data_IF_434582811053
#
_entry.id   IF_434582811053
#
_cell.length_a   1.000
_cell.length_b   1.000
_cell.length_c   1.000
_cell.angle_alpha   90.00
_cell.angle_beta   90.00
_cell.angle_gamma   90.00
#
_symmetry.space_group_name_H-M   'P 1'
#
loop_
_entity.id
_entity.type
_entity.pdbx_description
1 polymer ?
#
# COMPACT_ATOMS: atom_id res chain seq x y z
N UNK A 1 -37.75 3.86 4.68
CA UNK A 1 -38.27 4.52 2.95
C UNK A 1 -37.47 5.74 2.17
N UNK A 2 -36.88 5.03 1.08
CA UNK A 2 -35.70 6.55 0.69
C UNK A 2 -36.31 7.18 0.05
N UNK A 3 -36.06 8.23 0.71
CA UNK A 3 -37.12 9.73 -0.04
C UNK A 3 -36.40 9.71 -1.79
N UNK A 4 -37.86 9.81 -2.18
CA UNK A 4 -36.96 9.29 -4.41
C UNK A 4 -36.84 10.90 -4.46
N UNK A 5 -37.62 12.09 -3.41
CA UNK A 5 -37.73 13.28 -4.18
C UNK A 5 -36.88 14.12 -4.11
N UNK A 6 -35.18 13.86 -4.01
CA UNK A 6 -34.36 14.69 -3.92
C UNK A 6 -33.14 14.17 -5.10
N UNK A 7 -33.46 14.71 -6.03
CA UNK A 7 -32.31 14.28 -7.10
C UNK A 7 -31.02 14.17 -7.41
N UNK A 8 -30.39 15.30 -6.45
CA UNK A 8 -29.01 15.45 -6.52
C UNK A 8 -28.74 15.49 -5.35
N UNK A 9 -28.28 14.55 -4.18
CA UNK A 9 -27.42 14.49 -2.99
C UNK A 9 -26.14 14.64 -3.56
N UNK A 10 -25.74 15.79 -2.71
CA UNK A 10 -24.22 16.18 -2.94
C UNK A 10 -23.05 14.67 -3.33
N UNK A 11 -22.59 14.57 -4.18
CA UNK A 11 -22.14 13.06 -3.75
C UNK A 11 -20.77 13.22 -3.07
N UNK A 12 -20.09 14.39 -2.88
CA UNK A 12 -18.52 14.85 -2.31
C UNK A 12 -18.89 15.77 -0.72
N UNK A 13 -18.18 15.05 0.71
CA UNK A 13 -18.15 15.77 1.44
C UNK A 13 -17.47 16.87 1.15
N UNK A 14 -18.34 17.59 2.03
CA UNK A 14 -17.96 19.26 2.18
C UNK A 14 -16.89 19.38 3.45
N UNK A 15 -16.41 20.74 3.31
CA UNK A 15 -15.74 20.81 4.82
C UNK A 15 -16.51 20.70 5.96
N UNK A 16 -17.60 20.94 6.09
CA UNK A 16 -18.32 21.03 6.98
C UNK A 16 -18.72 19.65 7.06
N UNK A 17 -19.12 18.41 6.52
CA UNK A 17 -19.75 17.14 6.63
C UNK A 17 -18.42 16.52 6.72
N UNK A 18 -16.68 16.88 6.37
CA UNK A 18 -16.03 15.91 6.50
C UNK A 18 -15.60 16.23 8.31
N UNK A 19 -15.96 17.71 8.52
CA UNK A 19 -15.87 17.74 10.42
C UNK A 19 -16.50 16.93 10.95
N UNK A 20 -17.89 17.22 10.45
CA UNK A 20 -18.71 16.56 11.48
C UNK A 20 -18.96 14.95 11.04
N UNK A 21 -18.02 13.97 10.23
CA UNK A 21 -17.82 12.71 9.85
C UNK A 21 -16.82 12.47 10.69
N UNK A 22 -15.81 13.18 10.69
CA UNK A 22 -14.57 12.89 11.94
C UNK A 22 -14.94 12.99 13.02
N UNK A 23 -15.62 14.14 13.60
CA UNK A 23 -16.32 14.41 15.13
C UNK A 23 -17.11 12.96 15.61
N UNK A 24 -18.21 12.74 14.41
CA UNK A 24 -18.78 11.01 14.62
C UNK A 24 -18.03 10.15 14.84
N UNK A 25 -17.09 9.93 14.53
CA UNK A 25 -15.89 8.91 14.18
C UNK A 25 -16.19 8.04 13.36
N UNK A 26 -16.84 8.56 11.91
CA UNK A 26 -17.33 7.61 11.08
C UNK A 26 -16.16 7.69 10.26
N UNK A 27 -14.99 8.46 10.25
CA UNK A 27 -14.06 8.81 9.70
C UNK A 27 -12.76 8.62 10.47
N UNK A 28 -11.80 7.67 9.94
CA UNK A 28 -10.87 8.13 11.12
C UNK A 28 -9.41 8.17 10.27
N UNK A 29 -8.37 8.79 11.42
CA UNK A 29 -7.17 8.42 10.87
C UNK A 29 -6.12 8.14 11.89
N UNK A 30 -4.98 7.66 11.67
CA UNK A 30 -4.27 7.03 12.99
C UNK A 30 -2.73 7.22 12.13
N UNK A 31 -1.55 8.20 12.32
CA UNK A 31 -1.57 9.00 13.64
C UNK A 31 -3.17 10.10 13.12
N UNK A 32 -3.68 10.98 14.08
CA UNK A 32 -4.40 11.62 14.13
C UNK A 32 -3.98 12.99 12.50
N UNK A 33 -4.89 13.50 12.37
CA UNK A 33 -4.75 14.69 11.29
C UNK A 33 -4.73 16.18 11.99
N UNK A 34 -4.43 16.80 11.37
CA UNK A 34 -4.27 18.68 12.08
C UNK A 34 -5.27 18.82 11.12
N UNK A 35 -5.83 20.10 11.99
CA UNK A 35 -7.32 20.84 11.30
C UNK A 35 -6.58 21.02 10.13
N UNK A 36 -6.03 22.05 9.80
CA UNK A 36 -5.08 22.27 8.25
C UNK A 36 -4.92 21.42 7.20
N UNK A 37 -5.32 19.66 7.44
CA UNK A 37 -4.88 19.09 6.94
C UNK A 37 -6.80 19.00 5.70
N UNK A 38 -7.42 19.62 6.39
CA UNK A 38 -9.18 19.46 5.90
C UNK A 38 -9.35 20.90 5.31
N UNK A 39 -9.64 20.19 3.86
CA UNK A 39 -9.47 21.23 2.59
C UNK A 39 -11.16 21.69 2.36
N UNK A 40 -11.10 22.23 1.53
CA UNK A 40 -12.83 22.70 1.21
C UNK A 40 -13.88 21.85 1.11
N UNK A 41 -12.82 20.07 0.36
CA UNK A 41 -13.90 18.77 -0.14
C UNK A 41 -12.97 17.81 0.11
N UNK A 42 -12.12 17.97 0.84
CA UNK A 42 -10.98 16.81 0.70
C UNK A 42 -10.00 16.92 1.92
N UNK A 43 -8.96 15.92 2.21
CA UNK A 43 -8.17 15.71 3.05
C UNK A 43 -7.04 15.90 2.58
N UNK A 44 -5.66 16.46 3.26
CA UNK A 44 -4.92 15.81 2.58
C UNK A 44 -3.75 14.87 3.42
N UNK A 45 -3.22 13.85 2.90
CA UNK A 45 -1.92 12.90 3.68
C UNK A 45 -1.07 13.31 3.53
N UNK A 46 -0.31 12.66 4.87
CA UNK A 46 1.20 12.47 4.51
C UNK A 46 2.07 11.43 4.31
N UNK A 47 3.02 12.06 3.35
CA UNK A 47 4.18 10.47 3.19
C UNK A 47 4.68 9.52 4.41
N UNK A 48 4.52 8.30 4.16
CA UNK A 48 4.86 7.65 5.33
C UNK A 48 6.02 7.14 5.16
N UNK A 49 7.24 6.37 5.67
CA UNK A 49 8.37 6.00 5.75
C UNK A 49 8.20 4.67 4.84
N UNK A 50 7.80 3.82 4.47
CA UNK A 50 7.57 3.09 3.54
C UNK A 50 7.83 2.96 2.27
N UNK A 51 8.37 2.47 1.55
CA UNK A 51 8.76 2.47 0.04
C UNK A 51 9.05 1.04 -0.51
N UNK A 52 8.75 1.27 -1.98
CA UNK A 52 8.74 0.07 -2.48
C UNK A 52 9.20 0.31 -3.58
N UNK A 53 10.46 0.01 -4.72
CA UNK A 53 10.97 -0.17 -5.80
C UNK A 53 10.85 -1.10 -6.43
N UNK A 54 10.84 -1.27 -8.56
CA UNK A 54 10.49 -2.55 -8.71
C UNK A 54 11.86 -2.75 -8.72
N UNK A 55 12.12 -4.17 -9.00
CA UNK A 55 13.58 -4.63 -9.31
C UNK A 55 14.40 -4.45 -10.48
N UNK A 56 15.62 -4.04 -10.61
CA UNK A 56 15.93 -4.40 -11.61
C UNK A 56 16.31 -5.21 -11.89
N UNK A 57 15.89 -5.96 -13.44
CA UNK A 57 15.88 -7.19 -14.05
C UNK A 57 15.48 -7.38 -15.26
N UNK A 58 17.10 -6.85 -15.65
CA UNK A 58 17.03 -7.00 -17.49
C UNK A 58 16.42 -8.06 -18.27
N UNK A 59 15.30 -7.91 -18.87
CA UNK A 59 15.28 -8.68 -19.87
C UNK A 59 13.62 -10.12 -19.28
N UNK A 60 13.33 -9.49 -18.18
CA UNK A 60 12.26 -9.58 -17.34
C UNK A 60 11.17 -9.58 -18.07
N UNK A 61 10.29 -10.35 -18.77
CA UNK A 61 8.61 -10.39 -19.39
C UNK A 61 8.09 -10.56 -17.88
N UNK A 62 6.75 -9.67 -17.84
CA UNK A 62 5.92 -9.94 -16.85
C UNK A 62 4.74 -9.99 -17.37
N UNK A 63 3.52 -11.22 -17.19
CA UNK A 63 2.30 -11.37 -17.57
C UNK A 63 1.26 -10.96 -16.14
N UNK A 64 1.14 -9.56 -15.92
CA UNK A 64 0.33 -8.99 -14.46
C UNK A 64 -1.29 -9.87 -14.41
N UNK A 65 -1.89 -10.23 -15.70
CA UNK A 65 -3.37 -10.42 -15.42
C UNK A 65 -3.05 -12.18 -15.68
N UNK A 66 -1.67 -13.27 -15.69
CA UNK A 66 -1.47 -14.38 -15.61
C UNK A 66 -1.98 -14.82 -14.30
N UNK A 67 -2.76 -15.87 -13.84
CA UNK A 67 -2.55 -16.64 -12.66
C UNK A 67 -1.45 -16.92 -11.94
N UNK A 68 -1.28 -17.17 -10.73
CA UNK A 68 -0.41 -17.23 -9.72
C UNK A 68 0.77 -15.89 -10.25
N UNK A 69 0.63 -14.68 -11.15
CA UNK A 69 1.14 -13.43 -10.53
C UNK A 69 1.07 -13.15 -9.23
N UNK A 70 2.65 -12.48 -8.16
CA UNK A 70 2.15 -11.96 -7.38
C UNK A 70 3.55 -10.43 -7.51
N UNK A 71 2.62 -9.52 -7.32
CA UNK A 71 3.51 -8.46 -7.49
C UNK A 71 4.40 -7.99 -6.45
N UNK A 72 4.36 -8.63 -5.54
CA UNK A 72 5.84 -8.71 -4.41
C UNK A 72 7.17 -9.44 -4.89
N UNK A 73 6.63 -10.52 -5.87
CA UNK A 73 7.86 -11.08 -6.35
C UNK A 73 8.99 -9.79 -7.39
N UNK A 74 8.50 -8.87 -7.73
CA UNK A 74 9.12 -7.84 -8.72
C UNK A 74 9.64 -6.78 -7.98
N UNK A 75 9.82 -6.48 -6.46
CA UNK A 75 9.46 -5.27 -5.77
C UNK A 75 10.75 -5.51 -4.68
N UNK A 76 11.75 -4.25 -4.07
CA UNK A 76 12.39 -4.30 -3.20
C UNK A 76 11.80 -3.24 -2.29
N UNK A 77 11.52 -3.40 -0.86
CA UNK A 77 11.61 -2.60 0.30
C UNK A 77 12.25 -1.88 1.06
N UNK A 78 11.96 -0.65 0.90
CA UNK A 78 12.93 0.23 1.75
C UNK A 78 12.38 1.34 3.02
N UNK A 79 12.70 0.93 4.01
CA UNK A 79 11.94 1.86 5.06
C UNK A 79 12.89 2.92 5.77
N UNK A 80 12.21 4.02 5.64
CA UNK A 80 13.20 5.54 5.84
C UNK A 80 12.50 5.96 7.23
N UNK A 81 12.33 5.35 8.28
CA UNK A 81 12.13 5.07 9.56
C UNK A 81 13.21 5.74 10.33
N UNK A 82 14.31 5.24 9.68
CA UNK A 82 15.66 5.57 10.66
C UNK A 82 16.83 6.78 9.66
N UNK A 83 16.99 7.32 11.12
CA UNK A 83 18.04 8.48 10.90
C UNK A 83 19.01 8.13 9.39
N UNK A 84 19.30 9.36 8.63
CA UNK A 84 20.43 8.77 7.86
C UNK A 84 22.07 8.31 8.81
N UNK A 85 22.85 7.98 8.60
CA UNK A 85 24.30 7.60 9.33
C UNK A 85 24.96 8.70 10.26
N UNK A 86 24.31 10.17 9.43
CA UNK A 86 24.53 11.66 10.51
C UNK A 86 23.79 11.84 11.27
N UNK A 87 22.24 11.48 11.90
CA UNK A 87 21.68 11.54 12.31
C UNK A 87 20.09 12.55 12.21
N UNK A 88 20.14 12.78 10.91
CA UNK A 88 19.48 13.57 10.09
C UNK A 88 18.25 12.78 9.74
N UNK A 89 17.24 13.78 9.16
CA UNK A 89 15.99 13.22 8.87
C UNK A 89 16.31 12.58 7.38
N UNK A 90 15.76 11.08 7.14
CA UNK A 90 16.23 10.40 5.35
C UNK A 90 15.09 11.24 4.59
N UNK A 91 15.59 11.85 3.42
CA UNK A 91 14.81 12.65 2.14
C UNK A 91 14.57 11.18 1.55
N UNK A 92 12.99 11.38 1.62
CA UNK A 92 12.70 10.59 -0.06
C UNK A 92 12.32 11.53 -1.70
N UNK A 93 13.42 10.79 -2.55
CA UNK A 93 13.99 11.35 -3.57
C UNK A 93 13.21 10.18 -5.08
N UNK A 94 12.72 11.18 -5.76
CA UNK A 94 12.06 10.47 -6.66
C UNK A 94 12.85 11.28 -7.80
N UNK A 95 13.35 10.63 -9.26
CA UNK A 95 14.37 10.92 -9.91
C UNK A 95 13.39 11.02 -11.58
N UNK A 96 13.52 11.62 -11.72
CA UNK A 96 12.44 11.82 -13.60
C UNK A 96 12.54 10.49 -14.08
N UNK A 97 11.27 9.70 -14.71
CA UNK A 97 10.73 8.89 -15.14
C UNK A 97 10.60 7.52 -13.78
N UNK A 98 10.72 8.02 -12.90
CA UNK A 98 10.78 6.74 -12.03
C UNK A 98 9.83 6.84 -11.34
N UNK A 99 9.02 5.30 -11.56
CA UNK A 99 8.34 5.03 -10.71
C UNK A 99 8.87 3.93 -9.11
N UNK A 100 8.29 4.46 -7.82
CA UNK A 100 8.36 3.85 -6.86
C UNK A 100 6.86 3.79 -5.93
N UNK A 101 6.56 3.12 -5.28
CA UNK A 101 5.32 2.84 -4.27
C UNK A 101 5.60 3.54 -2.94
N UNK A 102 4.83 4.30 -2.47
CA UNK A 102 5.10 4.66 -1.10
C UNK A 102 3.63 4.18 -0.18
N UNK A 103 3.94 4.40 0.91
CA UNK A 103 2.06 4.14 2.02
C UNK A 103 1.96 5.78 2.52
N UNK A 104 0.81 6.33 2.41
CA UNK A 104 0.57 6.83 3.45
C UNK A 104 1.15 6.83 4.62
N UNK A 105 1.39 8.17 5.50
CA UNK A 105 1.90 7.99 6.41
C UNK A 105 0.36 7.44 7.42
N UNK A 106 -1.06 8.25 6.97
CA UNK A 106 -2.08 7.40 8.40
C UNK A 106 -3.10 6.62 7.67
N UNK A 107 -2.97 5.57 8.44
CA UNK A 107 -3.98 4.11 8.02
C UNK A 107 -5.35 5.56 8.13
N UNK A 108 -5.97 5.05 6.97
CA UNK A 108 -7.48 5.86 7.01
C UNK A 108 -8.42 4.52 7.22
N UNK A 109 -9.52 4.74 7.84
CA UNK A 109 -10.91 3.75 8.13
C UNK A 109 -11.93 4.75 7.44
N UNK A 110 -12.34 4.09 6.40
CA UNK A 110 -13.76 4.80 5.67
C UNK A 110 -14.73 3.43 6.05
N UNK A 111 -16.18 4.42 6.27
CA UNK A 111 -17.12 3.52 6.71
C UNK A 111 -17.97 3.13 5.57
N UNK A 112 -18.59 1.66 5.60
CA UNK A 112 -19.51 1.02 4.28
C UNK A 112 -20.41 1.95 4.01
N UNK A 113 -20.47 3.02 4.29
CA UNK A 113 -21.22 4.26 3.72
C UNK A 113 -20.95 5.52 2.77
N UNK A 114 -19.55 5.19 2.79
CA UNK A 114 -19.08 6.06 1.94
C UNK A 114 -17.67 5.65 1.22
N UNK A 115 -17.59 5.75 0.08
CA UNK A 115 -16.21 5.31 -0.88
C UNK A 115 -15.03 6.78 -0.81
N UNK A 116 -14.00 6.79 -1.20
CA UNK A 116 -13.20 7.65 -1.73
C UNK A 116 -12.21 7.55 -2.73
N UNK A 117 -11.66 8.70 -3.02
CA UNK A 117 -10.65 8.30 -3.99
C UNK A 117 -9.66 9.32 -3.70
N UNK A 118 -7.77 8.44 -3.84
CA UNK A 118 -7.04 9.48 -3.75
C UNK A 118 -6.77 9.88 -4.87
N UNK A 119 -6.22 11.33 -4.08
CA UNK A 119 -5.58 12.61 -5.79
C UNK A 119 -4.22 13.03 -5.36
N UNK A 120 -3.82 13.48 -6.36
CA UNK A 120 -2.80 14.64 -5.97
C UNK A 120 -3.05 15.59 -5.71
N UNK A 121 -2.20 16.39 -5.46
CA UNK A 121 -2.21 18.16 -5.07
C UNK A 121 -1.94 18.40 -6.42
N UNK A 122 -2.76 19.69 -6.35
CA UNK A 122 -2.46 20.39 -7.87
C UNK A 122 -0.79 21.45 -7.90
N UNK A 123 -0.86 22.18 -6.57
CA UNK A 123 0.52 21.89 -6.55
C UNK A 123 1.74 20.96 -6.69
N UNK A 124 1.45 20.09 -6.43
CA UNK A 124 3.00 19.04 -6.80
C UNK A 124 2.61 18.41 -8.41
N UNK A 125 1.59 18.42 -9.02
CA UNK A 125 1.38 17.25 -10.08
C UNK A 125 1.94 19.05 -11.44
N UNK A 126 1.98 19.81 -11.00
CA UNK A 126 3.10 20.60 -11.79
C UNK A 126 4.16 20.58 -11.87
N UNK A 127 4.98 20.00 -10.96
CA UNK A 127 6.05 19.57 -10.78
C UNK A 127 6.57 18.18 -11.73
N UNK A 128 5.60 17.44 -12.02
CA UNK A 128 5.10 16.22 -13.06
C UNK A 128 4.72 15.35 -11.73
N UNK A 129 4.61 14.96 -10.47
CA UNK A 129 4.22 14.66 -9.80
C UNK A 129 2.98 13.99 -10.05
N UNK A 130 2.71 12.17 -10.21
CA UNK A 130 1.84 11.66 -10.36
C UNK A 130 1.56 10.85 -8.76
N UNK A 131 0.50 10.61 -8.30
CA UNK A 131 0.61 9.56 -7.04
C UNK A 131 -0.14 8.76 -6.83
N UNK A 132 -0.60 8.21 -8.12
CA UNK A 132 -1.51 6.87 -8.30
C UNK A 132 -1.76 6.55 -9.69
N UNK A 133 -1.50 5.28 -10.31
CA UNK A 133 -1.77 5.13 -11.98
C UNK A 133 -3.39 4.50 -11.77
N UNK A 134 -3.87 4.73 -12.37
CA UNK A 134 -5.20 4.18 -12.96
C UNK A 134 -6.46 4.10 -11.78
N UNK A 135 -5.85 3.77 -10.22
CA UNK A 135 -6.56 2.89 -9.74
C UNK A 135 -6.76 3.86 -8.45
N UNK A 136 -7.65 5.13 -8.25
CA UNK A 136 -7.54 6.00 -7.28
C UNK A 136 -8.50 5.50 -6.29
N UNK A 137 -8.98 4.45 -6.33
CA UNK A 137 -10.49 4.34 -5.95
C UNK A 137 -10.33 3.72 -4.96
N UNK A 138 -10.76 3.73 -3.28
CA UNK A 138 -10.55 3.25 -2.20
C UNK A 138 -12.33 3.16 -1.62
N UNK A 139 -12.18 1.51 -1.55
CA UNK A 139 -14.03 1.39 -1.63
C UNK A 139 -14.48 1.48 -0.14
N UNK A 140 -15.60 1.01 0.18
CA UNK A 140 -16.66 1.12 1.44
C UNK A 140 -16.11 0.45 2.35
N UNK A 141 -15.95 0.99 3.42
CA UNK A 141 -15.23 -0.15 4.75
C UNK A 141 -13.70 -0.59 5.03
N UNK A 142 -12.97 0.43 3.55
CA UNK A 142 -11.75 0.11 3.68
C UNK A 142 -10.74 0.89 4.75
N UNK A 143 -9.99 0.02 5.40
CA UNK A 143 -9.37 0.07 6.64
C UNK A 143 -7.74 -0.09 6.61
N UNK A 144 -6.68 0.59 6.48
CA UNK A 144 -5.43 0.84 6.24
C UNK A 144 -4.75 1.76 5.56
N UNK A 145 -3.43 1.85 5.57
CA UNK A 145 -2.82 3.10 4.99
C UNK A 145 -2.63 2.58 2.93
N UNK A 146 -2.72 4.02 2.68
CA UNK A 146 -3.14 4.23 1.40
C UNK A 146 -1.80 3.59 0.54
N UNK A 147 -1.10 2.61 -0.59
CA UNK A 147 -0.72 2.96 -1.18
C UNK A 147 -0.57 3.39 -2.72
N UNK A 148 0.29 4.30 -2.60
CA UNK A 148 0.62 5.37 -3.45
C UNK A 148 1.79 4.25 -4.73
N UNK A 149 1.24 5.19 -5.95
CA UNK A 149 2.30 5.00 -6.93
C UNK A 149 2.79 6.12 -7.63
N UNK A 150 3.89 6.48 -6.73
CA UNK A 150 4.32 7.95 -6.84
C UNK A 150 5.17 7.83 -8.29
N UNK A 151 4.91 8.57 -9.51
CA UNK A 151 5.82 8.84 -10.49
C UNK A 151 5.80 10.15 -10.98
N UNK A 152 7.28 10.27 -11.86
CA UNK A 152 7.76 11.81 -11.68
C UNK A 152 7.85 11.76 -13.75
N UNK A 153 6.82 12.54 -13.75
CA UNK A 153 6.44 12.89 -15.18
C UNK A 153 7.39 14.43 -15.58
N UNK A 154 8.21 14.94 -14.31
CA UNK A 154 8.80 15.86 -14.71
C UNK A 154 10.44 15.45 -15.31
N UNK A 155 11.00 17.40 -15.43
CA UNK A 155 12.63 16.78 -15.99
C UNK A 155 13.50 16.96 -14.18
N UNK A 156 13.05 17.16 -13.19
CA UNK A 156 13.80 17.54 -11.93
C UNK A 156 13.41 16.18 -11.14
N UNK A 157 14.91 16.18 -10.15
CA UNK A 157 14.70 15.57 -8.82
C UNK A 157 13.74 15.99 -7.99
N UNK A 158 12.25 14.82 -7.50
CA UNK A 158 11.63 15.43 -6.55
C UNK A 158 12.13 14.78 -5.01
N UNK A 159 11.94 15.73 -3.87
CA UNK A 159 12.72 15.22 -2.63
C UNK A 159 11.46 15.85 -1.89
N UNK A 160 10.83 14.91 -0.95
CA UNK A 160 10.06 14.73 0.17
C UNK A 160 10.25 14.67 1.69
N UNK A 161 10.05 14.96 2.62
CA UNK A 161 10.59 14.48 3.69
C UNK A 161 9.54 13.63 4.63
N UNK A 162 9.33 12.59 4.56
CA UNK A 162 8.50 11.46 5.27
C UNK A 162 8.14 11.43 6.35
N UNK A 163 6.76 11.44 6.97
CA UNK A 163 6.53 12.04 8.41
C UNK A 163 5.50 13.68 8.41
N UNK A 164 5.91 14.51 7.65
CA UNK A 164 5.71 16.16 7.56
C UNK A 164 5.44 15.97 6.17
N UNK A 165 5.52 15.74 4.58
CA UNK A 165 5.37 16.62 3.36
C UNK A 165 3.57 15.83 3.19
N UNK A 166 3.08 16.58 2.75
CA UNK A 166 1.81 16.47 2.10
C UNK A 166 1.59 16.16 0.81
N UNK A 167 1.55 14.59 0.29
CA UNK A 167 1.81 14.31 -1.05
C UNK A 167 0.61 14.32 -1.15
N UNK A 168 -0.34 13.57 -1.01
CA UNK A 168 -1.86 13.36 -1.85
C UNK A 168 -2.99 14.04 -0.42
N UNK A 169 -4.23 13.47 -1.70
CA UNK A 169 -5.48 14.51 -0.90
C UNK A 169 -6.36 13.06 -0.77
N UNK A 170 -7.46 12.81 -0.27
CA UNK A 170 -8.16 12.41 -0.02
C UNK A 170 -9.57 13.24 -0.19
N UNK A 171 -10.88 12.65 -1.58
CA UNK A 171 -11.78 13.21 -1.65
C UNK A 171 -12.76 11.60 -1.30
N UNK A 172 -13.93 11.85 -0.54
CA UNK A 172 -15.00 11.09 0.05
C UNK A 172 -16.29 11.22 -0.42
N UNK A 173 -16.72 10.61 -0.84
CA UNK A 173 -18.43 10.12 -1.74
C UNK A 173 -19.30 9.76 -0.85
N UNK A 174 -20.72 10.18 -0.56
CA UNK A 174 -21.62 9.05 -0.41
C UNK A 174 -22.18 8.03 -1.20
N UNK A 175 -21.97 6.41 -0.48
CA UNK A 175 -22.35 5.56 -1.82
C UNK A 175 -24.19 5.77 -1.60
N UNK A 176 -24.89 5.03 -2.82
CA UNK A 176 -26.03 5.08 -2.81
C UNK A 176 -26.88 4.48 -1.54
N UNK A 177 -26.14 3.32 -1.54
CA UNK A 177 -26.82 2.60 -0.21
C UNK A 177 -25.18 2.10 0.31
N UNK A 178 -25.67 2.56 1.66
CA UNK A 178 -24.54 1.75 2.79
C UNK A 178 -23.81 0.08 2.40
N UNK A 179 -23.37 -0.19 2.49
CA UNK A 179 -22.22 -1.55 2.04
C UNK A 179 -22.30 -1.98 3.65
N UNK A 180 -23.02 -3.34 3.87
CA UNK A 180 -22.89 -3.96 4.97
C UNK A 180 -21.51 -4.69 5.36
N UNK A 181 -21.23 -4.29 6.43
CA UNK A 181 -20.09 -5.60 6.94
C UNK A 181 -19.54 -6.78 6.44
N UNK A 182 -20.97 -7.99 6.25
CA UNK A 182 -20.75 -8.89 5.69
C UNK A 182 -20.48 -9.18 4.59
N UNK A 183 -20.75 -8.12 3.76
CA UNK A 183 -20.54 -7.90 2.30
C UNK A 183 -19.32 -7.58 1.88
N UNK A 184 -18.50 -6.39 2.52
CA UNK A 184 -17.32 -5.85 3.09
C UNK A 184 -16.44 -7.30 2.85
N UNK A 185 -16.50 -7.45 4.20
CA UNK A 185 -15.77 -8.70 4.74
C UNK A 185 -15.66 -9.58 3.43
N UNK A 186 -17.16 -10.33 2.70
CA UNK A 186 -16.50 -10.98 2.12
C UNK A 186 -16.02 -10.59 0.66
N UNK A 187 -16.00 -9.72 0.15
CA UNK A 187 -15.72 -9.03 -1.55
C UNK A 187 -14.30 -8.08 -1.08
N UNK A 188 -14.20 -8.26 0.05
CA UNK A 188 -12.39 -7.18 0.74
C UNK A 188 -11.26 -7.65 0.32
N UNK A 189 -11.03 -7.76 -0.78
CA UNK A 189 -9.37 -8.18 -1.47
C UNK A 189 -8.36 -7.22 -0.76
N UNK A 190 -8.94 -6.57 -0.11
CA UNK A 190 -7.49 -5.75 0.19
C UNK A 190 -7.69 -4.53 1.70
N UNK A 191 -8.90 -5.10 2.52
CA UNK A 191 -9.50 -4.31 3.83
C UNK A 191 -8.64 -4.60 4.88
N UNK A 192 -7.72 -5.35 4.44
CA UNK A 192 -6.27 -5.68 5.48
C UNK A 192 -5.42 -5.52 4.99
N UNK A 193 -4.83 -4.70 4.18
CA UNK A 193 -3.50 -4.94 3.48
C UNK A 193 -2.17 -4.95 4.36
N UNK A 194 -1.61 -5.68 4.70
CA UNK A 194 -0.18 -5.49 5.76
C UNK A 194 0.54 -5.10 5.04
N UNK A 195 1.09 -3.85 5.86
CA UNK A 195 2.64 -2.79 5.19
C UNK A 195 3.67 -3.67 5.08
N UNK A 196 4.05 -3.71 3.80
CA UNK A 196 5.34 -4.28 3.55
C UNK A 196 6.40 -4.68 5.22
N UNK A 197 6.39 -3.95 6.19
CA UNK A 197 6.65 -3.79 7.67
C UNK A 197 6.49 -5.01 7.99
N UNK A 198 4.57 -5.23 7.82
CA UNK A 198 4.20 -5.97 8.82
C UNK A 198 4.39 -7.23 8.12
N UNK A 199 4.29 -7.54 6.88
CA UNK A 199 4.71 -8.69 5.73
C UNK A 199 5.60 -9.60 6.65
N UNK A 200 6.54 -8.35 6.19
CA UNK A 200 8.27 -9.06 6.83
C UNK A 200 8.11 -9.66 8.14
N UNK A 201 7.73 -9.24 9.17
CA UNK A 201 7.66 -9.25 10.54
C UNK A 201 6.90 -11.04 10.46
N UNK A 202 5.65 -10.98 10.28
CA UNK A 202 4.94 -11.95 9.81
C UNK A 202 5.71 -13.29 9.23
N UNK A 203 6.54 -12.67 8.55
CA UNK A 203 7.29 -13.79 7.38
C UNK A 203 8.43 -14.22 8.20
N UNK A 204 9.09 -13.41 8.89
CA UNK A 204 10.63 -13.75 10.24
C UNK A 204 9.76 -14.40 11.13
N UNK A 205 8.51 -13.85 11.45
CA UNK A 205 7.93 -15.29 12.56
C UNK A 205 7.35 -16.46 12.17
N UNK A 206 6.69 -16.59 10.94
CA UNK A 206 6.66 -17.86 10.30
C UNK A 206 7.84 -18.94 10.68
N UNK A 207 9.03 -18.33 9.87
CA UNK A 207 10.37 -19.03 9.68
C UNK A 207 11.17 -19.16 10.76
N UNK A 208 10.84 -18.36 12.36
CA UNK A 208 10.89 -18.63 13.63
C UNK A 208 10.24 -19.68 14.39
N UNK A 209 9.01 -19.97 13.73
CA UNK A 209 8.19 -20.71 14.08
C UNK A 209 8.01 -21.65 13.62
N UNK A 210 8.51 -22.09 12.31
CA UNK A 210 9.38 -23.60 11.38
C UNK A 210 10.48 -23.91 11.87
N UNK A 211 11.46 -22.89 12.24
CA UNK A 211 12.73 -23.33 13.05
C UNK A 211 12.57 -23.59 13.73
N UNK A 212 12.01 -23.47 14.98
CA UNK A 212 11.18 -23.76 16.55
C UNK A 212 10.78 -25.21 16.37
N UNK A 213 10.18 -25.75 15.59
CA UNK A 213 9.13 -26.59 15.13
C UNK A 213 10.29 -28.01 14.75
N UNK A 214 10.82 -27.78 13.46
CA UNK A 214 12.11 -28.50 13.82
C UNK A 214 13.86 -28.58 14.72
N UNK A 215 13.36 -27.91 16.06
CA UNK A 215 14.14 -27.78 17.03
C UNK A 215 13.65 -29.01 17.46
N UNK A 216 12.67 -28.96 17.89
CA UNK A 216 11.61 -29.73 18.73
C UNK A 216 11.10 -31.41 18.30
N UNK A 217 11.32 -31.76 16.95
CA UNK A 217 11.26 -32.98 16.44
C UNK A 217 12.88 -33.48 15.97
N UNK A 218 12.70 -34.50 16.99
CA UNK A 218 14.26 -34.95 17.12
C UNK A 218 13.87 -36.31 15.85
N UNK A 219 14.86 -36.34 15.30
CA UNK A 219 15.20 -37.28 13.94
C UNK A 219 14.24 -38.47 14.42
N UNK A 220 13.36 -39.13 13.67
CA UNK A 220 12.97 -40.78 13.74
C UNK A 220 14.30 -41.62 13.62
N UNK A 221 14.20 -42.57 14.54
CA UNK A 221 15.71 -43.64 14.09
C UNK A 221 15.50 -44.25 13.14
N UNK A 222 13.81 -44.56 12.54
CA UNK A 222 13.63 -45.46 11.93
C UNK A 222 13.81 -45.19 10.51
N UNK A 223 14.19 -44.03 10.31
CA UNK A 223 13.91 -43.61 8.51
C UNK A 223 15.11 -43.45 7.77
N UNK A 224 16.21 -44.70 7.75
CA UNK A 224 17.65 -45.07 6.96
C UNK A 224 16.87 -45.80 6.05
N UNK A 225 16.30 -45.28 4.57
CA UNK A 225 16.20 -45.75 3.60
C UNK A 225 17.38 -45.72 2.82
N UNK A 226 18.39 -46.97 2.14
CA UNK A 226 19.43 -46.53 1.43
C UNK A 226 19.33 -45.95 0.93
N UNK A 227 20.42 -44.83 0.48
CA UNK A 227 20.55 -43.89 -0.80
C UNK A 227 21.16 -45.30 -2.30
N UNK A 228 20.41 -44.93 -3.31
CA UNK A 228 20.32 -45.52 -4.78
C UNK A 228 21.46 -44.45 -5.22
N UNK A 229 22.70 -45.11 -5.16
CA UNK A 229 23.78 -44.23 -6.44
C UNK A 229 23.84 -44.53 -7.30
N UNK A 230 22.73 -43.73 -8.14
CA UNK A 230 23.73 -43.83 -9.64
C UNK A 230 24.44 -42.92 -10.20
N UNK A 231 24.65 -44.44 -10.73
CA UNK A 231 26.36 -44.15 -11.22
C UNK A 231 26.42 -42.81 -12.21
N UNK A 232 28.04 -42.09 -12.47
CA UNK A 232 27.63 -41.04 -13.15
C UNK A 232 29.04 -42.08 -14.23
N UNK A 233 28.52 -42.02 -15.58
CA UNK A 233 29.04 -41.86 -16.74
C UNK A 233 29.31 -40.94 -17.82
N UNK A 234 29.74 -40.01 -17.91
CA UNK A 234 30.43 -40.27 -19.61
C UNK A 234 30.22 -39.60 -20.49
N UNK A 235 30.15 -38.45 -20.47
CA UNK A 235 30.71 -37.29 -21.88
C UNK A 235 30.65 -38.11 -23.11
N UNK A 236 29.52 -37.29 -24.38
CA UNK A 236 29.97 -37.62 -25.72
C UNK A 236 29.92 -36.09 -26.19
N UNK A 237 30.88 -35.42 -26.41
CA UNK A 237 31.08 -34.14 -27.82
C UNK A 237 30.16 -34.24 -28.51
N UNK A 238 29.44 -33.87 -29.42
CA UNK A 238 29.70 -33.18 -31.13
C UNK A 238 28.70 -32.10 -31.27
N UNK A 239 29.25 -31.16 -32.28
CA UNK A 239 28.96 -30.11 -32.69
C UNK A 239 27.49 -29.29 -32.47
#
# INVERSE_FOLDING_TARGET
MVDETNPLVPLILSFKDLKLALKKGQIKFNPDISEDQIGISSIDLRLGYVFTRLKENPGLVVRPAADGFNPTDIVEHENLENKNVLGEQALFKLHPGELKLALTLEEVTVPGSLAANVQGKSSLARSGLAVHITAPHIHPGFVGRITLELYNHGPWELEFVPGKDLICQIIFFKVTRSVPDQLIKSLGTYMKQPTATQKDRLAKETMQRRNLHQRHVKPDPLSASPRCLVPSRGLLITL
#
